data_IF_361463920649
#
_entry.id   IF_361463920649
#
_cell.length_a   1.000
_cell.length_b   1.000
_cell.length_c   1.000
_cell.angle_alpha   90.00
_cell.angle_beta   90.00
_cell.angle_gamma   90.00
#
_symmetry.space_group_name_H-M   'P 1'
#
loop_
_entity.id
_entity.type
_entity.pdbx_description
1 polymer ?
#
# COMPACT_ATOMS: atom_id res chain seq x y z
N UNK A 1 7.36 2.78 -10.77
CA UNK A 1 6.64 1.72 -10.20
C UNK A 1 7.01 0.47 -9.57
N UNK A 2 6.71 -0.07 -8.84
CA UNK A 2 7.28 -1.15 -7.66
C UNK A 2 6.12 -2.30 -7.96
N UNK A 3 7.28 -3.80 -7.90
CA UNK A 3 6.29 -4.97 -8.48
C UNK A 3 6.53 -5.41 -7.70
N UNK A 4 5.22 -7.20 -7.50
CA UNK A 4 5.87 -7.37 -6.30
C UNK A 4 5.00 -8.71 -6.68
N UNK A 5 6.01 -10.11 -6.43
CA UNK A 5 5.48 -11.54 -7.09
C UNK A 5 4.32 -11.96 -5.88
N UNK A 6 3.70 -12.43 -6.18
CA UNK A 6 2.74 -13.55 -5.39
C UNK A 6 3.08 -14.35 -4.07
N UNK A 7 2.88 -13.09 -2.93
CA UNK A 7 3.53 -13.92 -1.63
C UNK A 7 4.13 -12.83 -1.31
N UNK A 8 5.00 -11.83 -2.21
CA UNK A 8 5.81 -10.69 -1.42
C UNK A 8 5.16 -10.02 -0.45
N UNK A 9 5.63 -9.26 0.03
CA UNK A 9 5.38 -7.79 1.19
C UNK A 9 6.59 -7.07 1.22
N UNK A 10 6.22 -5.60 1.63
CA UNK A 10 7.16 -4.64 2.41
C UNK A 10 7.55 -5.47 3.71
N UNK A 11 9.14 -5.69 4.20
CA UNK A 11 9.40 -5.92 5.61
C UNK A 11 9.85 -5.06 6.32
N UNK A 12 10.04 -3.77 6.27
CA UNK A 12 9.39 -2.50 7.06
C UNK A 12 7.93 -2.09 7.14
N UNK A 13 7.36 -2.00 7.86
CA UNK A 13 5.66 -1.29 8.23
C UNK A 13 6.04 0.39 8.61
N UNK A 14 6.16 1.03 7.22
CA UNK A 14 6.72 2.20 6.97
C UNK A 14 5.80 3.45 8.07
N UNK A 15 6.90 4.14 8.29
CA UNK A 15 6.36 5.49 9.40
C UNK A 15 7.24 6.24 9.08
N UNK A 16 6.98 7.45 8.37
CA UNK A 16 7.51 8.29 7.93
C UNK A 16 6.94 9.86 7.65
N UNK A 17 7.76 11.15 7.34
CA UNK A 17 7.49 12.25 7.70
C UNK A 17 6.90 12.26 5.75
N UNK A 18 7.02 11.39 4.44
CA UNK A 18 6.48 11.20 3.38
C UNK A 18 5.02 11.01 3.67
N UNK A 19 4.30 12.02 2.33
CA UNK A 19 3.28 11.65 1.80
C UNK A 19 3.45 10.85 0.59
N UNK A 20 2.15 9.99 0.52
CA UNK A 20 1.98 9.27 -0.97
C UNK A 20 0.53 8.93 -1.62
N UNK A 21 0.64 8.87 -2.95
CA UNK A 21 -0.27 8.57 -3.62
C UNK A 21 -0.20 7.59 -4.41
N UNK A 22 -0.84 6.45 -4.58
CA UNK A 22 -0.36 5.00 -5.52
C UNK A 22 -1.93 4.50 -6.39
N UNK A 23 -1.81 4.18 -7.61
CA UNK A 23 -2.89 3.49 -8.39
C UNK A 23 -2.39 2.16 -8.40
N UNK A 24 -2.87 1.05 -8.18
CA UNK A 24 -2.64 -0.07 -8.61
C UNK A 24 -2.81 -0.63 -9.86
N UNK A 25 -1.94 -0.92 -10.03
CA UNK A 25 -2.16 -1.25 -11.95
C UNK A 25 -2.51 -2.03 -12.20
N UNK A 26 -1.71 -3.34 -11.65
CA UNK A 26 -2.56 -4.56 -12.32
C UNK A 26 -2.35 -5.50 -10.81
N UNK A 27 -3.18 -6.79 -10.88
CA UNK A 27 -3.52 -7.92 -9.82
C UNK A 27 -4.46 -7.13 -8.69
N UNK A 28 -4.38 -8.26 -7.31
CA UNK A 28 -4.80 -8.03 -6.34
C UNK A 28 -4.22 -7.89 -5.15
N UNK A 29 -4.51 -7.33 -3.98
CA UNK A 29 -3.70 -7.89 -2.85
C UNK A 29 -4.39 -7.30 -1.26
N UNK A 30 -3.61 -7.43 0.02
CA UNK A 30 -4.53 -6.57 1.29
C UNK A 30 -3.33 -5.38 1.23
N UNK A 31 -3.86 -4.15 1.58
CA UNK A 31 -3.05 -3.19 1.48
C UNK A 31 -3.65 -2.67 3.51
N UNK A 32 -2.75 -2.35 4.13
CA UNK A 32 -2.28 -2.32 5.81
C UNK A 32 -1.91 -0.73 5.70
N UNK A 33 -3.42 -0.20 6.30
CA UNK A 33 -3.53 1.98 6.50
C UNK A 33 -3.86 1.82 7.98
N UNK A 34 -2.65 2.25 9.19
CA UNK A 34 -3.01 2.03 10.66
C UNK A 34 -3.03 0.83 10.75
N UNK A 35 -4.10 0.93 11.82
CA UNK A 35 -4.97 -0.25 11.67
C UNK A 35 -5.95 -1.22 11.19
N UNK A 36 -6.19 -1.03 9.72
CA UNK A 36 -7.22 -1.30 9.30
C UNK A 36 -6.34 -1.95 7.97
N UNK A 37 -7.29 -2.81 7.39
CA UNK A 37 -6.58 -3.79 6.83
C UNK A 37 -8.08 -3.79 5.36
N UNK A 38 -7.21 -3.07 4.53
CA UNK A 38 -8.08 -3.41 2.93
C UNK A 38 -7.67 -4.22 1.48
N UNK A 39 -8.89 -5.17 1.49
CA UNK A 39 -8.54 -5.83 0.15
C UNK A 39 -8.56 -4.82 -0.91
N UNK A 40 -7.65 -5.26 -1.97
CA UNK A 40 -7.51 -4.02 -2.82
C UNK A 40 -7.42 -4.65 -4.18
N UNK A 41 -7.57 -3.98 -5.78
CA UNK A 41 -7.39 -4.34 -6.68
C UNK A 41 -7.33 -3.40 -8.14
N UNK A 42 -6.66 -3.74 -9.08
CA UNK A 42 -6.36 -3.36 -10.03
C UNK A 42 -7.49 -1.79 -10.54
N UNK A 43 -6.85 -0.62 -10.73
CA UNK A 43 -7.90 0.18 -10.23
C UNK A 43 -7.98 1.11 -9.19
N UNK A 44 -7.88 0.72 -7.87
CA UNK A 44 -7.52 1.09 -7.01
C UNK A 44 -6.51 2.24 -6.98
N UNK A 45 -7.23 3.31 -5.97
CA UNK A 45 -5.88 4.24 -5.91
C UNK A 45 -6.09 4.56 -4.43
N UNK A 46 -4.77 4.66 -4.00
CA UNK A 46 -4.83 4.40 -2.10
C UNK A 46 -4.08 6.05 -2.28
N UNK A 47 -4.38 6.82 -1.40
CA UNK A 47 -3.92 8.08 -0.32
C UNK A 47 -3.21 7.61 0.98
N UNK A 48 -2.20 8.10 1.52
CA UNK A 48 -1.54 8.06 2.51
C UNK A 48 -0.59 9.24 3.30
N UNK A 49 -1.58 9.55 4.14
CA UNK A 49 -1.27 11.09 4.73
C UNK A 49 0.43 11.05 5.92
N UNK A 50 0.64 11.62 5.75
CA UNK A 50 1.89 11.71 6.83
C UNK A 50 1.99 10.88 7.69
N UNK A 51 2.97 10.49 8.07
CA UNK A 51 2.91 9.36 9.59
C UNK A 51 1.97 8.21 9.38
N UNK A 52 0.80 7.82 8.74
CA UNK A 52 0.16 6.60 8.56
C UNK A 52 1.11 5.48 8.75
N UNK A 53 1.06 4.74 9.73
CA UNK A 53 1.52 3.30 9.08
C UNK A 53 0.87 2.71 8.27
N UNK A 54 1.99 1.93 6.99
CA UNK A 54 1.73 1.23 6.01
C UNK A 54 2.58 0.24 5.57
#
# INVERSE_FOLDING_TARGET
IMDFQPGEFLNVKEVHYNQHGLLLLERQGIYRLGDSWYPVQSGDAIWMALFVPQ
#
